data_IF_920366187635
#
_entry.id   IF_920366187635
#
_cell.length_a   1.000
_cell.length_b   1.000
_cell.length_c   1.000
_cell.angle_alpha   90.00
_cell.angle_beta   90.00
_cell.angle_gamma   90.00
#
_symmetry.space_group_name_H-M   'P 1'
#
loop_
_entity.id
_entity.type
_entity.pdbx_description
1 polymer ?
#
# COMPACT_ATOMS: atom_id res chain seq x y z
N UNK A 1 -21.72 8.59 -11.01
CA UNK A 1 -20.95 7.96 -11.37
C UNK A 1 -21.73 6.11 -10.90
N UNK A 2 -22.24 5.76 -12.27
CA UNK A 2 -22.59 4.29 -12.58
C UNK A 2 -21.65 3.12 -12.10
N UNK A 3 -22.27 2.28 -11.24
CA UNK A 3 -21.42 1.38 -11.03
C UNK A 3 -20.19 0.78 -11.75
N UNK A 4 -20.25 0.46 -13.21
CA UNK A 4 -19.71 0.23 -13.93
C UNK A 4 -18.39 1.48 -14.04
N UNK A 5 -18.35 2.18 -13.89
CA UNK A 5 -17.77 3.49 -14.07
C UNK A 5 -16.84 3.73 -12.85
N UNK A 6 -16.96 2.91 -11.66
CA UNK A 6 -16.53 2.82 -10.39
C UNK A 6 -15.29 1.92 -10.44
N UNK A 7 -15.97 0.46 -11.09
CA UNK A 7 -14.91 -0.44 -11.68
C UNK A 7 -13.99 -0.48 -12.31
N UNK A 8 -14.00 0.19 -13.32
CA UNK A 8 -13.00 0.86 -14.45
C UNK A 8 -11.70 1.69 -13.39
N UNK A 9 -12.28 2.85 -12.68
CA UNK A 9 -11.44 3.71 -12.15
C UNK A 9 -10.46 2.58 -10.85
N UNK A 10 -11.13 1.81 -10.13
CA UNK A 10 -10.37 0.19 -9.96
C UNK A 10 -9.78 -0.35 -10.28
N UNK A 11 -10.06 -0.72 -11.00
CA UNK A 11 -9.20 -1.26 -11.93
C UNK A 11 -7.51 -0.62 -12.93
N UNK A 12 -8.45 0.70 -13.40
CA UNK A 12 -6.79 1.58 -13.91
C UNK A 12 -5.90 1.76 -12.10
N UNK A 13 -6.61 2.32 -11.21
CA UNK A 13 -6.36 2.42 -9.93
C UNK A 13 -4.86 1.40 -9.55
N UNK A 14 -5.94 -0.15 -9.87
CA UNK A 14 -4.75 -0.94 -9.19
C UNK A 14 -3.70 -0.99 -9.84
N UNK A 15 -3.75 -1.40 -11.12
CA UNK A 15 -2.63 -1.35 -12.25
C UNK A 15 -1.61 0.07 -11.60
N UNK A 16 -1.84 0.72 -11.33
CA UNK A 16 -0.88 2.24 -10.56
C UNK A 16 -0.37 2.17 -9.35
N UNK A 17 -1.00 1.20 -8.56
CA UNK A 17 -0.43 0.81 -7.39
C UNK A 17 0.76 -0.14 -7.62
N UNK A 18 -0.13 -1.10 -8.58
CA UNK A 18 1.07 -2.28 -8.62
C UNK A 18 2.39 -1.51 -9.16
N UNK A 19 2.42 -1.02 -10.07
CA UNK A 19 3.19 0.20 -11.03
C UNK A 19 3.93 0.92 -9.91
N UNK A 20 3.57 1.33 -8.99
CA UNK A 20 4.14 2.21 -8.05
C UNK A 20 4.59 1.72 -6.90
N UNK A 21 4.00 0.67 -5.96
CA UNK A 21 4.13 -0.06 -5.13
C UNK A 21 4.75 -1.03 -5.06
N UNK A 22 4.70 -1.97 -5.87
CA UNK A 22 5.61 -3.33 -6.38
C UNK A 22 6.63 -2.91 -6.96
N UNK A 23 6.41 -2.67 -8.17
CA UNK A 23 7.50 -2.73 -9.07
C UNK A 23 8.55 -1.46 -8.59
N UNK A 24 8.06 -0.13 -8.42
CA UNK A 24 8.99 0.97 -7.48
C UNK A 24 9.80 1.55 -9.14
N UNK A 25 8.87 1.49 -10.52
CA UNK A 25 9.65 1.73 -11.41
C UNK A 25 9.55 2.72 -11.63
N UNK A 26 10.80 3.54 -12.15
CA UNK A 26 11.03 5.08 -12.07
C UNK A 26 11.31 5.12 -13.83
N UNK A 27 11.15 4.06 -14.45
CA UNK A 27 11.10 4.43 -15.82
C UNK A 27 12.67 3.43 -16.38
N UNK A 28 13.47 3.47 -15.46
CA UNK A 28 14.79 2.72 -15.57
C UNK A 28 14.55 1.20 -15.45
N UNK A 29 14.91 -0.16 -16.44
CA UNK A 29 15.18 -1.15 -16.13
C UNK A 29 16.06 -1.77 -15.30
N UNK A 30 17.60 -0.96 -15.30
CA UNK A 30 18.59 -1.42 -14.78
C UNK A 30 18.41 -1.29 -13.46
N UNK A 31 17.80 0.01 -12.78
CA UNK A 31 17.57 -0.05 -11.61
C UNK A 31 16.41 -1.16 -10.95
N UNK A 32 15.74 -1.50 -11.38
CA UNK A 32 15.00 -2.41 -11.30
C UNK A 32 15.97 -3.87 -11.00
N UNK A 33 16.60 -4.41 -12.08
CA UNK A 33 17.56 -5.77 -12.25
C UNK A 33 18.57 -5.14 -10.47
N UNK A 34 19.20 -3.96 -10.64
CA UNK A 34 20.17 -4.09 -9.24
C UNK A 34 19.20 -3.90 -8.10
N UNK A 35 18.21 -4.07 -7.80
CA UNK A 35 17.27 -3.95 -6.55
C UNK A 35 17.07 -5.34 -6.29
N UNK A 36 16.28 -6.34 -7.43
CA UNK A 36 16.51 -7.47 -7.45
C UNK A 36 17.60 -7.92 -7.07
N UNK A 37 18.84 -7.63 -7.79
CA UNK A 37 20.47 -8.42 -7.67
C UNK A 37 20.81 -8.37 -5.94
N UNK A 38 20.46 -6.88 -5.94
CA UNK A 38 20.88 -6.52 -3.98
C UNK A 38 20.20 -7.49 -2.66
N UNK A 39 19.20 -7.36 -2.77
CA UNK A 39 18.05 -8.00 -2.08
C UNK A 39 18.15 -9.36 -2.20
N UNK A 40 18.64 -9.90 -3.55
CA UNK A 40 18.98 -11.39 -3.66
C UNK A 40 20.48 -11.90 -2.60
N UNK A 41 21.18 -10.94 -3.10
CA UNK A 41 22.55 -11.04 -2.49
C UNK A 41 22.93 -10.88 -0.85
N UNK A 42 21.87 -10.12 -0.60
CA UNK A 42 21.74 -9.80 1.12
C UNK A 42 20.85 -10.84 2.21
N UNK A 43 19.53 -11.19 0.84
CA UNK A 43 19.22 -12.89 1.32
C UNK A 43 19.99 -13.78 2.11
N UNK A 44 20.95 -14.07 0.62
CA UNK A 44 22.08 -15.04 0.72
C UNK A 44 22.96 -14.84 1.93
N UNK A 45 23.41 -13.35 2.33
CA UNK A 45 24.43 -13.48 3.11
C UNK A 45 23.40 -13.62 4.84
N UNK A 46 22.31 -13.85 4.76
CA UNK A 46 21.41 -14.38 5.74
C UNK A 46 20.58 -13.05 6.60
N UNK A 47 21.09 -11.45 5.60
CA UNK A 47 19.74 -10.66 6.22
C UNK A 47 18.54 -11.13 5.95
N UNK A 48 17.74 -10.68 7.00
CA UNK A 48 16.28 -10.89 7.28
C UNK A 48 14.79 -10.10 5.94
N UNK A 49 14.76 -10.76 5.74
CA UNK A 49 13.60 -10.27 4.40
C UNK A 49 12.18 -9.76 4.94
N UNK A 50 12.25 -10.19 6.30
CA UNK A 50 10.99 -10.81 6.60
C UNK A 50 10.84 -9.66 8.24
N UNK A 51 9.97 -8.83 8.52
CA UNK A 51 9.57 -8.28 9.94
C UNK A 51 8.57 -8.50 10.42
N UNK A 52 8.37 -9.47 11.36
CA UNK A 52 7.08 -9.66 12.09
C UNK A 52 7.17 -8.80 13.26
N UNK A 53 8.07 -8.15 13.90
CA UNK A 53 7.73 -7.73 15.22
C UNK A 53 7.52 -5.78 14.87
N UNK A 54 6.17 -5.60 15.34
CA UNK A 54 5.59 -4.55 14.99
C UNK A 54 6.47 -3.67 16.18
N UNK A 55 6.40 -2.09 15.22
CA UNK A 55 7.07 -1.12 15.49
C UNK A 55 8.49 -0.83 15.50
N UNK A 56 9.97 -2.19 15.21
CA UNK A 56 10.89 -2.48 15.19
C UNK A 56 11.33 -1.61 13.85
N UNK A 57 10.37 -1.10 12.89
CA UNK A 57 10.84 -0.26 11.46
C UNK A 57 10.76 1.04 11.95
N UNK A 58 9.88 1.48 12.55
CA UNK A 58 9.50 2.49 13.13
C UNK A 58 9.98 3.29 14.24
N UNK A 59 10.98 2.86 14.91
CA UNK A 59 11.89 2.70 15.94
C UNK A 59 13.36 3.31 15.06
N UNK A 60 13.92 2.67 14.27
CA UNK A 60 14.61 3.15 13.05
C UNK A 60 14.37 4.25 12.25
N UNK A 61 13.28 4.75 12.01
CA UNK A 61 12.24 6.11 10.88
C UNK A 61 12.49 6.88 12.23
N UNK A 62 12.22 7.11 13.60
CA UNK A 62 12.21 7.80 13.93
C UNK A 62 13.39 8.74 14.94
N UNK A 63 14.87 7.16 14.46
CA UNK A 63 16.23 7.75 15.09
C UNK A 63 16.53 8.13 13.89
N UNK A 64 16.55 8.32 12.72
CA UNK A 64 16.53 8.67 11.44
C UNK A 64 16.01 10.05 11.09
N UNK A 65 14.69 10.43 11.74
CA UNK A 65 13.85 11.29 11.19
C UNK A 65 14.47 12.46 10.24
N UNK A 66 15.37 12.93 10.67
CA UNK A 66 16.47 14.04 9.53
C UNK A 66 16.65 13.37 8.42
N UNK A 67 17.05 12.29 8.43
CA UNK A 67 17.25 11.72 6.46
C UNK A 67 15.64 12.23 5.51
N UNK A 68 16.00 12.48 4.03
CA UNK A 68 14.97 12.06 3.57
C UNK A 68 14.37 11.07 2.96
N UNK A 69 14.94 10.38 3.20
CA UNK A 69 14.77 8.47 3.09
C UNK A 69 13.41 8.03 4.15
N UNK A 70 13.24 8.06 5.31
CA UNK A 70 12.31 8.41 6.41
C UNK A 70 10.99 8.63 5.84
N UNK A 71 10.99 9.94 5.30
CA UNK A 71 9.72 10.51 5.08
C UNK A 71 9.53 9.90 3.33
N UNK A 72 10.10 9.70 2.68
CA UNK A 72 9.81 9.12 1.25
C UNK A 72 9.30 7.93 1.33
N UNK A 73 9.67 6.61 2.52
CA UNK A 73 9.18 5.58 2.58
C UNK A 73 7.49 5.02 3.14
N UNK A 74 7.75 6.43 4.49
CA UNK A 74 6.29 6.61 4.95
C UNK A 74 5.29 7.01 4.09
N UNK A 75 5.48 8.04 3.29
CA UNK A 75 5.19 8.62 2.38
C UNK A 75 4.68 7.68 0.89
N UNK A 76 5.72 7.21 0.40
CA UNK A 76 5.48 6.01 -0.35
C UNK A 76 4.69 5.07 0.12
N UNK A 77 4.64 4.58 1.33
CA UNK A 77 3.43 3.21 2.04
C UNK A 77 2.39 4.34 2.02
N UNK A 78 1.98 5.83 2.96
CA UNK A 78 0.70 6.41 2.87
C UNK A 78 -0.01 6.60 1.45
N UNK A 79 0.54 7.69 1.20
CA UNK A 79 -0.48 8.08 -0.05
C UNK A 79 -1.26 7.34 -0.93
N UNK A 80 -0.46 5.99 -1.60
CA UNK A 80 -1.30 5.28 -2.47
C UNK A 80 -2.39 4.45 -2.10
N UNK A 81 -2.25 4.04 -0.86
CA UNK A 81 -3.54 3.18 -0.12
C UNK A 81 -4.67 4.06 0.45
N UNK A 82 -4.81 5.45 0.45
CA UNK A 82 -5.75 6.04 0.82
C UNK A 82 -6.93 5.90 -0.01
N UNK A 83 -6.53 5.88 -1.68
CA UNK A 83 -7.65 6.09 -2.75
C UNK A 83 -7.97 4.48 -2.67
N UNK A 84 -7.36 3.67 -2.04
CA UNK A 84 -7.87 2.27 -2.35
C UNK A 84 -9.13 2.00 -0.76
N UNK A 85 -9.05 2.54 -0.07
CA UNK A 85 -9.57 2.73 1.47
C UNK A 85 -11.59 3.18 0.84
N UNK A 86 -11.07 4.41 -0.14
CA UNK A 86 -12.52 5.03 -0.85
C UNK A 86 -13.20 3.85 -2.37
N UNK A 87 -12.17 3.44 -2.90
CA UNK A 87 -12.65 3.07 -4.35
C UNK A 87 -13.21 1.26 -4.27
N UNK A 88 -12.72 0.62 -2.94
CA UNK A 88 -13.25 -0.52 -2.73
C UNK A 88 -14.88 -0.36 -2.37
N UNK A 89 -14.92 0.44 -1.45
CA UNK A 89 -16.66 0.46 -1.44
C UNK A 89 -17.42 1.25 -2.52
N UNK A 90 -17.02 2.34 -2.97
CA UNK A 90 -17.42 3.05 -4.85
C UNK A 90 -17.58 2.03 -5.15
N UNK A 91 -16.74 0.82 -5.74
CA UNK A 91 -16.77 0.23 -7.17
C UNK A 91 -17.76 -1.03 -6.32
N UNK A 92 -17.78 -1.45 -5.71
CA UNK A 92 -17.78 -3.11 -5.17
C UNK A 92 -19.17 -3.33 -4.26
N UNK A 93 -19.31 -2.00 -3.25
CA UNK A 93 -20.73 -2.55 -2.34
C UNK A 93 -22.06 -1.20 -2.70
N UNK A 94 -22.89 -1.52 -2.18
CA UNK A 94 -24.11 -0.61 -2.95
C UNK A 94 -24.58 -0.27 -1.42
N UNK A 95 -24.08 -1.04 -0.36
CA UNK A 95 -24.24 -0.19 1.44
C UNK A 95 -22.14 -0.54 2.07
N UNK A 96 -22.18 0.78 3.22
CA UNK A 96 -21.23 0.84 3.29
C UNK A 96 -21.19 -0.66 4.24
N UNK A 97 -20.00 -1.38 4.19
CA UNK A 97 -19.48 -2.73 4.70
C UNK A 97 -18.11 -2.38 5.30
N UNK A 98 -17.74 -0.79 6.18
CA UNK A 98 -16.45 -0.84 6.85
C UNK A 98 -15.30 -2.19 7.17
N UNK A 99 -15.92 -3.06 7.43
CA UNK A 99 -15.32 -4.43 8.00
C UNK A 99 -14.74 -5.35 6.77
N UNK A 100 -15.89 -5.40 5.48
CA UNK A 100 -15.82 -5.89 4.54
C UNK A 100 -14.68 -5.13 3.92
N UNK A 101 -14.93 -4.05 3.62
CA UNK A 101 -13.57 -2.83 3.38
C UNK A 101 -12.28 -3.13 3.77
N UNK A 102 -12.47 -2.72 4.94
CA UNK A 102 -10.94 -3.18 5.42
C UNK A 102 -10.37 -4.64 5.46
N UNK A 103 -11.10 -5.44 5.79
CA UNK A 103 -10.62 -6.85 5.21
C UNK A 103 -10.45 -7.27 4.12
N UNK A 104 -11.28 -6.31 2.95
CA UNK A 104 -10.61 -6.17 1.42
C UNK A 104 -8.85 -5.67 1.45
N UNK A 105 -9.03 -4.26 2.21
CA UNK A 105 -7.65 -3.92 2.12
C UNK A 105 -6.49 -4.56 2.37
N UNK A 106 -6.81 -5.21 3.88
CA UNK A 106 -5.73 -6.49 4.31
C UNK A 106 -5.46 -7.36 3.38
N UNK A 107 -6.21 -8.01 2.82
CA UNK A 107 -5.86 -8.99 1.76
C UNK A 107 -4.81 -8.17 0.60
N UNK A 108 -5.05 -7.45 -0.23
CA UNK A 108 -4.69 -6.81 -0.73
C UNK A 108 -3.28 -6.23 -0.62
N UNK A 109 -3.20 -5.96 0.55
CA UNK A 109 -1.69 -4.86 1.14
C UNK A 109 -1.11 -5.84 1.27
N UNK A 110 -1.69 -7.26 2.11
CA UNK A 110 -0.60 -8.59 2.16
C UNK A 110 -0.22 -9.32 0.97
N UNK A 111 -0.94 -9.54 -0.14
CA UNK A 111 -0.43 -10.03 -1.30
C UNK A 111 0.58 -8.93 -2.02
N UNK A 112 0.36 -7.90 -1.44
CA UNK A 112 1.85 -6.74 -2.70
C UNK A 112 2.83 -7.53 -1.42
N UNK A 113 2.76 -7.14 0.01
CA UNK A 113 4.06 -7.41 0.49
C UNK A 113 4.43 -9.17 0.18
N UNK A 114 3.73 -9.73 0.01
CA UNK A 114 3.73 -11.27 -0.32
C UNK A 114 4.66 -11.46 -2.33
N UNK A 115 4.23 -10.36 -3.21
CA UNK A 115 4.74 -10.42 -3.91
C UNK A 115 6.13 -9.55 -3.74
N UNK A 116 6.39 -8.77 -3.22
CA UNK A 116 7.59 -7.85 -3.10
C UNK A 116 8.56 -8.70 -2.46
N UNK A 117 8.00 -9.40 -1.48
CA UNK A 117 8.94 -11.00 -0.64
C UNK A 117 9.44 -11.74 -1.72
N UNK A 118 8.57 -12.32 -2.77
CA UNK A 118 8.96 -13.38 -3.59
C UNK A 118 9.44 -13.17 -4.74
N UNK A 119 9.51 -11.49 -5.32
CA UNK A 119 9.96 -11.24 -6.55
C UNK A 119 11.52 -10.40 -5.93
N UNK A 120 12.03 -10.34 -4.91
CA UNK A 120 13.06 -9.85 -4.32
C UNK A 120 12.82 -8.36 -4.58
N UNK A 121 12.00 -7.84 -4.52
CA UNK A 121 11.76 -6.22 -4.75
C UNK A 121 11.37 -5.27 -3.61
N UNK A 122 11.37 -6.34 -2.56
CA UNK A 122 11.22 -6.00 -0.65
C UNK A 122 11.28 -6.54 0.22
N UNK A 123 10.71 -6.41 1.03
CA UNK A 123 11.17 -6.66 2.06
C UNK A 123 8.92 -7.25 2.60
N UNK A 124 8.85 -8.31 3.32
CA UNK A 124 7.57 -8.27 4.03
C UNK A 124 7.83 -7.39 5.47
N UNK A 125 7.09 -6.07 5.37
CA UNK A 125 7.04 -5.29 6.77
C UNK A 125 5.72 -5.31 7.15
N UNK A 126 5.64 -5.52 8.91
CA UNK A 126 4.09 -5.84 9.70
C UNK A 126 4.63 -4.09 9.82
N UNK A 127 5.18 -3.21 9.68
CA UNK A 127 4.90 -1.91 10.27
C UNK A 127 4.53 -1.50 8.86
N UNK A 128 4.67 -1.77 7.69
CA UNK A 128 4.01 -1.51 6.56
C UNK A 128 2.84 -2.02 6.41
N UNK A 129 2.11 -2.87 6.71
CA UNK A 129 1.03 -3.24 6.40
C UNK A 129 0.12 -2.69 7.24
N UNK A 130 0.89 -2.27 8.68
CA UNK A 130 0.07 -0.97 9.66
C UNK A 130 -0.23 0.25 9.08
N UNK A 131 0.58 0.79 8.47
CA UNK A 131 0.88 2.14 7.91
C UNK A 131 -0.21 2.33 6.67
N UNK A 132 -0.39 0.69 5.30
CA UNK A 132 -1.26 1.01 4.28
C UNK A 132 -2.17 0.85 4.94
N UNK A 133 -3.24 -0.12 6.23
CA UNK A 133 -4.12 -0.16 6.66
C UNK A 133 -4.62 1.36 7.50
N UNK A 134 -3.40 2.18 8.05
CA UNK A 134 -4.25 3.15 8.14
C UNK A 134 -4.73 4.19 6.86
N UNK A 135 -3.92 4.64 6.19
CA UNK A 135 -4.06 5.01 5.01
C UNK A 135 -5.31 4.39 4.29
N UNK A 136 -5.69 3.46 4.21
CA UNK A 136 -7.13 2.73 3.86
C UNK A 136 -8.43 3.01 5.03
N UNK A 137 -8.03 3.27 6.20
CA UNK A 137 -9.17 3.94 6.70
C UNK A 137 -9.38 5.40 6.58
N UNK A 138 -8.28 6.28 6.30
CA UNK A 138 -8.30 7.67 6.27
C UNK A 138 -9.12 7.23 4.61
N UNK A 139 -9.11 6.80 3.57
CA UNK A 139 -10.07 6.53 2.44
C UNK A 139 -11.33 6.32 3.18
N UNK A 140 -11.60 5.38 3.73
CA UNK A 140 -12.83 4.80 4.00
C UNK A 140 -13.60 6.01 5.14
N UNK A 141 -12.94 6.49 5.63
CA UNK A 141 -13.70 8.22 6.39
C UNK A 141 -13.80 8.99 5.21
N UNK A 142 -13.08 9.32 4.24
CA UNK A 142 -13.20 9.90 2.99
C UNK A 142 -14.39 9.80 2.41
N UNK A 143 -15.03 8.36 1.97
CA UNK A 143 -15.91 7.90 1.65
C UNK A 143 -17.34 8.27 2.37
N UNK A 144 -16.98 8.08 3.33
CA UNK A 144 -18.04 8.22 4.16
C UNK A 144 -18.65 9.52 4.81
N UNK A 145 -17.92 10.31 4.47
CA UNK A 145 -17.90 11.98 4.88
C UNK A 145 -18.36 12.25 3.03
N UNK A 146 -18.39 11.85 1.76
CA UNK A 146 -19.07 12.03 1.05
C UNK A 146 -20.00 11.71 0.78
N UNK A 147 -20.66 10.38 1.02
CA UNK A 147 -21.81 10.06 1.03
C UNK A 147 -23.27 10.68 1.72
N UNK A 148 -22.30 11.39 3.11
CA UNK A 148 -23.20 12.08 3.79
C UNK A 148 -23.84 13.40 3.29
N UNK A 149 -23.36 14.20 2.36
CA UNK A 149 -23.08 15.09 1.92
C UNK A 149 -23.99 15.09 0.71
N UNK A 150 -23.97 14.23 0.27
CA UNK A 150 -24.94 13.51 -1.13
C UNK A 150 -26.39 13.15 -0.56
N UNK A 151 -26.18 13.02 0.92
CA UNK A 151 -27.97 12.98 1.52
C UNK A 151 -28.45 13.88 2.01
N UNK A 152 -27.71 14.67 2.41
CA UNK A 152 -28.48 16.35 2.79
C UNK A 152 -28.45 17.36 1.89
N UNK A 153 -28.04 17.17 0.25
CA UNK A 153 -28.03 17.59 -0.77
C UNK A 153 -29.13 17.29 -2.07
#
# INVERSE_FOLDING_TARGET
MSKGAWKICFLIYMVLLLNFVVIKFNGNINELIDTIQSNKQWREQGEAAINLVPFRTFDIYINNINSGFAYKNILGNIIPFIPMGFLIPAAFFSKMKILKTLFSCFVVICSIEIVQLTLYLGSFDIDDIILNLLSCIIGILLFVISRNFKVVS
#
